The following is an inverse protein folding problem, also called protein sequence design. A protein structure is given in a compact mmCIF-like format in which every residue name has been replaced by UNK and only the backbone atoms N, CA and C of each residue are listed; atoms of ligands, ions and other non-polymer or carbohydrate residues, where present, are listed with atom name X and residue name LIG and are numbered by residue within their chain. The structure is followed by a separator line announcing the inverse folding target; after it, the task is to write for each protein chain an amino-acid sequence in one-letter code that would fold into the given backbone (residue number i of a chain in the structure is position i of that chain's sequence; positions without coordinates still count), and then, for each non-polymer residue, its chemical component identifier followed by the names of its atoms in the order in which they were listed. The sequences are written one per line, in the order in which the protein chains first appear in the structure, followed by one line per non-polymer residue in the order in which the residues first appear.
data_IF_855670691812
#
_entry.id   IF_855670691812
#
_cell.length_a   1.000
_cell.length_b   1.000
_cell.length_c   1.000
_cell.angle_alpha   90.00
_cell.angle_beta   90.00
_cell.angle_gamma   90.00
#
_symmetry.space_group_name_H-M   'P 1'
#
loop_
_entity.id
_entity.type
_entity.pdbx_description
1 polymer ?
#
# COMPACT_ATOMS: atom_id res chain seq x y z
N UNK A 1 -4.93 -14.26 3.34
CA UNK A 1 -3.27 -14.22 4.11
C UNK A 1 -3.03 -12.97 3.82
N UNK A 2 -2.07 -12.35 5.07
CA UNK A 2 -1.31 -11.17 5.19
C UNK A 2 0.08 -11.45 5.08
N UNK A 3 0.62 -10.51 3.95
CA UNK A 3 2.26 -10.59 3.83
C UNK A 3 2.95 -9.75 4.10
N UNK A 4 3.39 -9.77 5.40
CA UNK A 4 4.96 -8.54 5.21
C UNK A 4 5.61 -8.23 4.60
N UNK A 5 5.32 -6.58 4.14
CA UNK A 5 6.24 -6.46 3.45
C UNK A 5 6.11 -5.30 2.92
N UNK A 6 6.69 -4.50 1.82
CA UNK A 6 6.34 -2.99 1.28
C UNK A 6 6.41 -3.64 -0.60
N UNK A 7 5.78 -3.09 -0.93
CA UNK A 7 5.90 -2.58 -2.52
C UNK A 7 6.47 -1.72 -2.99
N UNK A 8 7.61 -1.77 -3.85
CA UNK A 8 7.64 -0.55 -4.25
C UNK A 8 8.24 -1.15 -5.91
N UNK A 9 7.41 -0.04 -6.93
CA UNK A 9 7.38 -0.27 -8.15
C UNK A 9 8.66 1.13 -9.03
N UNK A 10 9.36 0.07 -9.22
CA UNK A 10 10.24 1.90 -9.83
C UNK A 10 9.90 1.84 -11.24
N UNK A 11 10.34 3.27 -11.82
CA UNK A 11 10.01 4.08 -12.82
C UNK A 11 10.47 3.42 -13.83
N UNK A 12 11.45 2.41 -14.03
CA UNK A 12 12.00 1.74 -15.20
C UNK A 12 10.84 0.64 -15.44
N UNK A 13 9.79 -0.01 -14.89
CA UNK A 13 9.32 -0.95 -14.47
C UNK A 13 7.77 -0.67 -14.97
N UNK A 14 7.44 -0.10 -16.20
CA UNK A 14 5.92 0.21 -16.53
C UNK A 14 5.46 -1.47 -16.74
N UNK A 15 3.91 -1.26 -16.73
CA UNK A 15 2.92 -2.37 -17.36
C UNK A 15 3.06 -3.85 -16.26
N UNK A 16 3.43 -3.05 -15.18
CA UNK A 16 3.01 -3.79 -13.71
C UNK A 16 1.54 -4.58 -13.82
N UNK A 17 1.43 -5.93 -13.47
CA UNK A 17 0.21 -5.86 -12.99
C UNK A 17 0.23 -6.70 -11.82
N UNK A 18 -0.92 -6.16 -10.38
CA UNK A 18 -0.83 -6.71 -9.21
C UNK A 18 -2.01 -7.48 -9.11
N UNK A 19 -2.40 -8.47 -8.82
CA UNK A 19 -3.44 -9.25 -8.78
C UNK A 19 -3.61 -10.08 -7.70
N UNK A 20 -4.84 -10.11 -6.70
CA UNK A 20 -4.68 -11.05 -5.59
C UNK A 20 -6.35 -11.65 -5.40
N UNK A 21 -5.89 -12.22 -4.65
CA UNK A 21 -7.25 -13.25 -4.30
C UNK A 21 -8.47 -12.76 -4.11
N UNK A 22 -8.34 -11.38 -3.49
CA UNK A 22 -9.58 -10.66 -3.06
C UNK A 22 -9.29 -9.57 -2.46
N UNK A 23 -9.08 -8.56 -1.63
CA UNK A 23 -8.68 -7.08 -0.88
C UNK A 23 -8.74 -7.61 0.38
N UNK A 24 -9.64 -8.65 0.75
CA UNK A 24 -9.95 -9.26 2.17
C UNK A 24 -9.14 -10.35 2.42
N UNK A 25 -8.80 -11.29 1.62
CA UNK A 25 -7.74 -12.02 1.54
C UNK A 25 -6.33 -11.74 1.14
N UNK A 26 -5.75 -11.44 0.17
CA UNK A 26 -4.51 -10.58 0.00
C UNK A 26 -4.52 -9.84 0.27
N UNK A 27 -3.73 -9.25 1.82
CA UNK A 27 -3.85 -7.67 2.07
C UNK A 27 -2.05 -8.07 2.28
N UNK A 28 -1.43 -6.89 1.81
CA UNK A 28 -0.08 -6.46 2.00
C UNK A 28 0.03 -6.15 3.45
N UNK A 29 1.20 -5.99 4.15
CA UNK A 29 0.81 -5.11 5.10
C UNK A 29 2.10 -4.14 6.09
N UNK A 30 2.47 -3.12 6.04
CA UNK A 30 3.83 -2.61 6.89
C UNK A 30 3.23 -1.86 8.10
N UNK A 31 4.49 -2.00 8.69
CA UNK A 31 4.32 -0.79 9.82
C UNK A 31 5.53 -0.18 9.84
N UNK A 32 5.36 0.80 9.56
CA UNK A 32 6.39 1.99 9.13
C UNK A 32 5.58 3.38 9.10
N UNK A 33 6.32 4.25 9.95
CA UNK A 33 6.20 5.81 9.83
C UNK A 33 7.13 6.82 9.92
N UNK A 34 6.50 8.26 10.04
CA UNK A 34 7.64 9.10 10.45
C UNK A 34 7.72 10.15 9.11
N UNK A 35 7.39 9.61 8.01
CA UNK A 35 7.61 10.19 6.67
C UNK A 35 6.62 9.82 5.87
N UNK A 36 5.87 10.87 5.08
CA UNK A 36 5.22 10.31 3.89
C UNK A 36 5.56 9.93 2.82
N UNK A 37 6.91 9.89 2.54
CA UNK A 37 8.03 9.65 1.39
C UNK A 37 7.92 8.25 1.91
N UNK A 38 8.53 7.70 2.70
CA UNK A 38 8.98 6.28 3.01
C UNK A 38 8.31 5.09 3.48
N UNK A 39 6.77 5.60 4.15
CA UNK A 39 5.87 5.11 4.76
C UNK A 39 4.89 4.60 4.63
N UNK A 40 4.85 4.48 2.62
CA UNK A 40 4.11 3.83 2.15
C UNK A 40 4.10 2.32 1.98
N UNK A 41 3.11 1.62 2.08
CA UNK A 41 2.84 -0.03 1.82
C UNK A 41 3.18 -0.34 0.42
N UNK A 42 2.44 0.77 -0.22
CA UNK A 42 2.78 0.11 -1.56
C UNK A 42 3.26 1.74 -2.46
N UNK A 43 3.84 1.76 -2.81
CA UNK A 43 5.17 2.75 -3.69
C UNK A 43 4.66 2.42 -5.19
N UNK A 44 3.76 2.99 -6.18
CA UNK A 44 3.94 3.45 -7.64
C UNK A 44 4.52 4.59 -8.46
N UNK A 45 5.53 4.12 -9.35
CA UNK A 45 6.25 5.11 -9.54
C UNK A 45 5.57 5.13 -11.47
N UNK A 46 6.55 3.93 -11.78
CA UNK A 46 5.56 3.95 -12.93
C UNK A 46 4.37 3.88 -13.74
N UNK A 47 4.64 4.48 -15.43
CA UNK A 47 3.31 4.73 -15.66
C UNK A 47 2.39 3.12 -15.92
N UNK A 48 1.17 2.95 -16.22
CA UNK A 48 0.03 2.03 -16.90
C UNK A 48 0.54 0.76 -15.66
N UNK A 49 0.04 0.80 -14.66
CA UNK A 49 0.01 -0.08 -13.35
C UNK A 49 -1.32 -0.44 -13.20
N UNK A 50 -1.49 -2.13 -12.70
CA UNK A 50 -3.02 -2.25 -12.46
C UNK A 50 -2.74 -2.92 -11.50
N UNK A 51 -3.63 -2.67 -10.13
CA UNK A 51 -3.78 -3.46 -9.20
C UNK A 51 -5.28 -3.92 -9.34
N UNK A 52 -5.33 -5.55 -8.89
CA UNK A 52 -6.92 -5.45 -8.69
C UNK A 52 -7.20 -6.73 -7.57
N UNK A 53 -8.29 -6.55 -6.65
CA UNK A 53 -8.07 -8.05 -5.93
C UNK A 53 -7.03 -7.42 -4.63
N UNK A 54 -6.47 -6.88 -4.13
CA UNK A 54 -5.29 -6.97 -3.13
C UNK A 54 -5.67 -5.85 -2.22
N UNK A 55 -5.39 -5.92 -0.94
CA UNK A 55 -5.42 -4.59 0.14
C UNK A 55 -3.73 -4.24 0.23
N UNK A 56 -3.61 -3.01 0.46
CA UNK A 56 -2.44 -2.45 1.18
C UNK A 56 -2.90 -1.77 2.47
N UNK A 57 -2.34 -2.11 3.84
CA UNK A 57 -1.89 -1.86 4.72
C UNK A 57 -1.34 -1.13 5.82
N UNK A 58 -1.36 0.02 5.90
CA UNK A 58 -0.01 0.44 7.37
C UNK A 58 -0.76 0.32 8.53
N UNK A 59 -0.19 -0.36 9.10
CA UNK A 59 -0.76 -0.77 10.88
C UNK A 59 -0.13 -0.08 11.75
N UNK A 60 0.42 0.61 11.16
CA UNK A 60 1.19 1.72 12.23
C UNK A 60 0.50 2.22 13.47
N UNK A 61 -0.71 2.90 12.88
CA UNK A 61 -1.38 3.38 13.52
C UNK A 61 -3.07 3.01 14.39
N UNK A 62 -2.75 0.93 14.30
CA UNK A 62 -3.84 0.13 13.71
C UNK A 62 -3.79 -0.74 15.16
N UNK A 63 -2.71 -0.16 16.24
CA UNK A 63 -2.97 -0.43 17.85
C UNK A 63 -4.00 -0.23 18.82
N UNK A 64 -4.66 -0.48 19.05
CA UNK A 64 -5.49 -0.15 20.13
C UNK A 64 -4.70 0.02 21.93
N UNK A 65 -3.69 1.16 21.52
CA UNK A 65 -2.98 1.69 23.11
C UNK A 65 -2.95 2.86 23.18
N UNK A 66 -3.81 3.02 24.22
CA UNK A 66 -4.08 4.11 25.41
C UNK A 66 -3.10 5.10 25.15
N UNK A 67 -3.46 6.34 24.34
CA UNK A 67 -2.21 7.08 24.16
C UNK A 67 -1.25 7.32 23.12
N UNK A 68 -1.53 6.24 22.16
CA UNK A 68 -1.08 6.77 20.81
C UNK A 68 -0.87 8.07 20.23
N UNK A 69 0.14 8.56 19.70
CA UNK A 69 0.77 9.95 19.04
C UNK A 69 0.37 9.42 17.77
N UNK A 70 -0.72 9.57 17.01
CA UNK A 70 -0.95 9.35 15.48
C UNK A 70 0.51 9.92 14.59
N UNK A 71 0.68 9.23 14.05
CA UNK A 71 2.07 9.83 12.74
C UNK A 71 1.49 9.22 11.67
N UNK A 72 2.21 10.36 10.48
CA UNK A 72 2.11 9.82 9.27
C UNK A 72 2.54 8.23 8.95
N UNK A 73 1.35 7.35 8.32
CA UNK A 73 2.10 5.89 8.22
C UNK A 73 0.77 5.45 6.87
N UNK A 74 1.22 5.97 5.57
CA UNK A 74 0.55 5.85 3.83
C UNK A 74 0.23 4.42 4.03
N UNK A 75 -0.96 3.69 3.32
CA UNK A 75 -1.11 2.81 2.82
C UNK A 75 -0.66 2.61 1.34
N UNK A 76 -0.81 3.54 0.55
CA UNK A 76 -0.34 3.73 -0.78
C UNK A 76 -0.07 4.93 -1.07
N UNK A 77 1.18 5.38 -2.55
CA UNK A 77 1.77 6.62 -2.52
C UNK A 77 2.11 6.31 -4.17
N UNK A 78 1.35 7.20 -4.74
CA UNK A 78 1.25 6.83 -6.41
C UNK A 78 1.52 7.86 -7.28
N UNK A 79 2.67 7.76 -7.87
CA UNK A 79 3.22 9.05 -8.82
C UNK A 79 3.03 8.64 -10.36
N UNK A 80 3.65 7.48 -10.59
CA UNK A 80 2.93 7.15 -12.17
C UNK A 80 1.89 7.95 -12.41
N UNK A 81 1.86 7.78 -13.95
CA UNK A 81 0.61 7.73 -14.68
C UNK A 81 -0.36 6.65 -15.33
N UNK A 82 -1.62 6.90 -15.34
CA UNK A 82 -2.50 5.59 -15.88
C UNK A 82 -2.39 4.77 -14.62
N UNK A 83 -2.52 4.33 -13.19
CA UNK A 83 -2.85 3.15 -12.78
C UNK A 83 -4.04 2.98 -12.33
N UNK A 84 -5.10 2.25 -12.73
CA UNK A 84 -6.19 1.42 -12.51
C UNK A 84 -5.52 0.20 -11.19
N UNK A 85 -7.06 0.27 -10.38
CA UNK A 85 -7.49 0.16 -9.43
C UNK A 85 -8.76 -0.70 -8.88
N UNK A 86 -9.11 -1.66 -9.05
CA UNK A 86 -10.20 -2.77 -8.75
C UNK A 86 -10.50 -3.44 -8.03
N UNK A 87 -11.79 -3.67 -6.58
CA UNK A 87 -11.48 -3.81 -5.46
C UNK A 87 -10.26 -4.04 -5.01
N UNK A 88 -9.61 -3.34 -4.85
CA UNK A 88 -8.61 -2.66 -3.94
C UNK A 88 -9.29 -2.04 -2.45
N UNK A 89 -8.29 -2.61 -1.70
CA UNK A 89 -8.26 -1.97 -0.02
C UNK A 89 -6.86 -1.07 0.37
N UNK A 90 -7.25 0.54 0.62
CA UNK A 90 -6.04 1.16 1.10
C UNK A 90 -6.08 1.31 2.43
N UNK A 91 -5.71 1.18 3.41
CA UNK A 91 -6.46 0.67 5.00
C UNK A 91 -4.96 1.70 6.02
N UNK A 92 -5.87 2.58 6.38
CA UNK A 92 -4.45 3.42 6.82
C UNK A 92 -5.10 4.42 8.04
N UNK A 93 -4.26 4.86 9.35
CA UNK A 93 -4.66 5.71 9.71
C UNK A 93 -4.16 6.79 10.28
#
# INVERSE_FOLDING_TARGET
MAYGGKIYILEEKSCITLEGEGSRKTIITLWDHRGIDTSATFTSRPPNVVATDIGFMNTYNSMNRRNIKIEPALAARIHGDKLFSLRCNFISY
#
